data_IF_890594028720
#
_entry.id   IF_890594028720
#
_cell.length_a   1.000
_cell.length_b   1.000
_cell.length_c   1.000
_cell.angle_alpha   90.00
_cell.angle_beta   90.00
_cell.angle_gamma   90.00
#
_symmetry.space_group_name_H-M   'P 1'
#
loop_
_entity.id
_entity.type
_entity.pdbx_description
1 polymer ?
#
# COMPACT_ATOMS: atom_id res chain seq x y z
N UNK A 1 8.02 4.70 -0.70
CA UNK A 1 6.56 4.58 -0.16
C UNK A 1 6.65 6.69 -0.58
N UNK A 2 6.94 7.18 0.27
CA UNK A 2 6.15 9.25 -0.52
C UNK A 2 6.00 9.17 -1.63
N UNK A 3 7.08 8.56 -2.75
CA UNK A 3 7.16 8.86 -4.22
C UNK A 3 5.69 8.22 -4.76
N UNK A 4 5.23 7.33 -4.12
CA UNK A 4 3.95 6.47 -4.49
C UNK A 4 3.09 7.22 -4.30
N UNK A 5 2.89 7.81 -3.01
CA UNK A 5 1.46 8.45 -2.45
C UNK A 5 1.71 10.15 -3.33
N UNK A 6 2.91 10.61 -3.36
CA UNK A 6 2.84 11.95 -4.58
C UNK A 6 2.27 11.56 -5.64
N UNK A 7 2.28 10.48 -6.30
CA UNK A 7 1.88 10.22 -7.95
C UNK A 7 0.55 9.65 -7.60
N UNK A 8 -0.11 9.32 -6.49
CA UNK A 8 -1.50 9.07 -6.49
C UNK A 8 -2.49 9.97 -6.69
N UNK A 9 -2.04 11.36 -6.35
CA UNK A 9 -3.15 12.68 -6.64
C UNK A 9 -3.58 12.84 -7.94
N UNK A 10 -2.12 13.07 -8.79
CA UNK A 10 -2.38 13.90 -10.12
C UNK A 10 -3.17 12.75 -10.92
N UNK A 11 -3.85 11.53 -10.47
CA UNK A 11 -4.43 10.30 -11.51
C UNK A 11 -5.91 10.81 -10.98
N UNK A 12 -6.40 11.23 -9.93
CA UNK A 12 -7.55 11.46 -9.63
C UNK A 12 -7.75 13.21 -9.78
N UNK A 13 -6.81 14.28 -10.07
CA UNK A 13 -6.93 15.74 -10.27
C UNK A 13 -6.96 16.03 -11.34
N UNK A 14 -6.33 15.29 -12.93
CA UNK A 14 -6.22 14.99 -13.79
C UNK A 14 -7.68 15.46 -14.41
N UNK A 15 -7.91 16.61 -15.24
CA UNK A 15 -8.65 16.93 -16.25
C UNK A 15 -9.39 16.08 -17.12
N UNK A 16 -7.86 14.95 -18.21
CA UNK A 16 -7.89 14.55 -19.29
C UNK A 16 -7.68 12.89 -18.31
N UNK A 17 -8.21 12.10 -19.09
CA UNK A 17 -8.34 10.55 -19.14
C UNK A 17 -6.86 9.81 -19.60
N UNK A 18 -6.44 10.34 -20.19
CA UNK A 18 -5.02 9.88 -20.61
C UNK A 18 -3.65 10.64 -19.54
N UNK A 19 -4.09 11.57 -19.40
CA UNK A 19 -3.03 11.82 -18.41
C UNK A 19 -3.43 11.34 -16.58
N UNK A 20 -4.94 10.94 -16.17
CA UNK A 20 -5.06 9.78 -15.39
C UNK A 20 -4.08 8.72 -15.72
N UNK A 21 -4.50 8.12 -17.14
CA UNK A 21 -3.84 6.72 -17.31
C UNK A 21 -2.53 6.55 -17.35
N UNK A 22 -1.72 7.66 -18.34
CA UNK A 22 -0.08 7.73 -17.78
C UNK A 22 0.53 7.76 -16.06
N UNK A 23 -0.28 8.68 -15.36
CA UNK A 23 0.11 8.58 -13.93
C UNK A 23 -0.04 7.21 -13.08
N UNK A 24 -1.27 7.19 -13.55
CA UNK A 24 -1.46 5.14 -13.14
C UNK A 24 -0.86 4.32 -13.11
N UNK A 25 -0.34 4.73 -14.75
CA UNK A 25 0.54 3.34 -14.93
C UNK A 25 2.14 3.41 -14.90
N UNK A 26 2.49 4.91 -13.97
CA UNK A 26 3.83 4.58 -13.61
C UNK A 26 3.31 4.54 -12.17
N UNK A 27 2.36 4.53 -11.48
CA UNK A 27 2.35 4.32 -10.27
C UNK A 27 1.94 2.51 -9.60
N UNK A 28 1.48 2.19 -10.95
CA UNK A 28 1.37 0.70 -10.87
C UNK A 28 2.76 -0.30 -10.97
N UNK A 29 3.87 0.77 -12.10
CA UNK A 29 5.13 -0.17 -11.84
C UNK A 29 5.98 0.17 -10.62
N UNK A 30 6.08 1.09 -9.88
CA UNK A 30 6.42 1.86 -8.99
C UNK A 30 5.95 1.14 -7.80
N UNK A 31 4.67 1.18 -7.75
CA UNK A 31 4.08 0.04 -6.43
C UNK A 31 4.41 -1.46 -6.43
N UNK A 32 4.64 -2.17 -7.55
CA UNK A 32 5.14 -3.26 -7.55
C UNK A 32 6.72 -3.61 -7.07
N UNK A 33 7.39 -2.39 -7.08
CA UNK A 33 8.65 -2.38 -6.22
C UNK A 33 8.69 -3.23 -4.92
N UNK A 34 7.70 -2.34 -3.83
CA UNK A 34 7.75 -2.43 -2.42
C UNK A 34 7.44 -4.48 -2.00
N UNK A 35 6.88 -4.78 -3.18
CA UNK A 35 6.10 -6.29 -2.51
C UNK A 35 7.39 -6.96 -2.27
N UNK A 36 8.36 -7.41 -3.49
CA UNK A 36 9.50 -8.09 -3.60
C UNK A 36 10.35 -7.88 -1.85
N UNK A 37 10.51 -6.78 -1.94
CA UNK A 37 11.80 -5.85 -0.84
C UNK A 37 10.59 -6.49 0.44
N UNK A 38 9.70 -6.31 0.69
CA UNK A 38 8.80 -6.72 2.14
C UNK A 38 8.70 -8.69 2.16
N UNK A 39 8.82 -8.93 0.99
CA UNK A 39 8.86 -10.37 1.26
C UNK A 39 10.56 -10.69 1.95
N UNK A 40 11.75 -10.40 0.59
CA UNK A 40 12.65 -10.52 1.16
C UNK A 40 13.41 -10.20 2.17
N UNK A 41 13.37 -9.08 3.39
CA UNK A 41 12.94 -8.97 4.17
C UNK A 41 12.51 -9.50 5.32
N UNK A 42 11.09 -10.24 5.35
CA UNK A 42 9.95 -10.94 6.54
C UNK A 42 10.71 -11.91 6.61
N UNK A 43 11.30 -12.53 5.33
CA UNK A 43 12.40 -13.95 4.84
C UNK A 43 13.69 -13.92 5.64
N UNK A 44 14.61 -12.63 5.57
CA UNK A 44 15.65 -12.60 6.38
C UNK A 44 15.90 -12.41 7.94
N UNK A 45 14.59 -12.08 8.44
CA UNK A 45 14.12 -12.37 9.81
C UNK A 45 13.85 -13.95 10.59
N UNK A 46 13.03 -14.50 9.68
CA UNK A 46 13.04 -15.66 10.62
C UNK A 46 14.18 -16.98 9.51
N UNK A 47 13.91 -18.08 10.64
CA UNK A 47 14.73 -18.89 10.05
C UNK A 47 14.18 -19.37 9.08
N UNK A 48 14.95 -20.26 7.98
CA UNK A 48 14.69 -21.33 7.18
C UNK A 48 13.80 -21.91 6.93
N UNK A 49 13.19 -22.68 8.19
CA UNK A 49 11.88 -23.36 8.34
C UNK A 49 11.04 -22.87 8.17
N UNK A 50 11.12 -21.34 8.71
CA UNK A 50 9.84 -20.66 9.04
C UNK A 50 9.30 -19.32 7.89
N UNK A 51 10.03 -19.38 6.65
CA UNK A 51 10.14 -19.00 5.60
C UNK A 51 8.97 -18.66 4.63
N UNK A 52 8.36 -20.02 4.89
CA UNK A 52 7.46 -20.41 3.62
C UNK A 52 6.29 -19.59 4.65
N UNK A 53 6.16 -19.73 6.11
CA UNK A 53 5.12 -19.75 6.79
C UNK A 53 4.87 -18.08 6.78
N UNK A 54 5.72 -17.66 7.00
CA UNK A 54 6.07 -16.06 7.24
C UNK A 54 5.49 -15.08 6.19
N UNK A 55 5.67 -15.88 4.78
CA UNK A 55 5.32 -15.81 3.29
C UNK A 55 4.10 -15.82 3.61
N UNK A 56 3.63 -16.96 3.79
CA UNK A 56 1.86 -17.01 3.61
C UNK A 56 1.21 -16.46 4.53
N UNK A 57 1.87 -15.26 5.65
CA UNK A 57 1.36 -15.17 6.33
C UNK A 57 0.87 -13.51 5.94
N UNK A 58 2.19 -13.18 5.39
CA UNK A 58 2.38 -11.98 4.91
C UNK A 58 1.44 -11.82 3.57
N UNK A 59 0.82 -12.86 2.34
CA UNK A 59 -0.09 -13.02 1.54
C UNK A 59 -1.93 -13.03 2.20
N UNK A 60 -1.53 -13.85 2.84
CA UNK A 60 -2.91 -13.68 3.47
C UNK A 60 -3.41 -12.52 4.05
N UNK A 61 -2.63 -12.13 5.28
CA UNK A 61 -2.97 -10.75 5.56
C UNK A 61 -3.30 -9.38 4.55
N UNK A 62 -2.18 -9.39 3.10
CA UNK A 62 -2.04 -8.63 2.28
C UNK A 62 -3.98 -8.72 1.62
N UNK A 63 -3.68 -9.92 1.16
CA UNK A 63 -4.96 -10.17 0.49
C UNK A 63 -6.54 -9.99 1.21
N UNK A 64 -6.79 -10.43 2.51
CA UNK A 64 -7.65 -10.12 3.30
C UNK A 64 -8.07 -8.29 3.80
N UNK A 65 -7.52 -8.19 4.07
CA UNK A 65 -7.08 -6.12 4.00
C UNK A 65 -7.08 -5.22 2.88
N UNK A 66 -6.24 -6.13 2.07
CA UNK A 66 -5.97 -5.43 0.72
C UNK A 66 -7.45 -5.31 -0.24
N UNK A 67 -7.50 -6.90 -0.65
CA UNK A 67 -8.38 -7.34 -1.78
C UNK A 67 -10.19 -7.67 -0.78
N UNK A 68 -9.90 -7.80 0.45
CA UNK A 68 -11.11 -7.86 0.74
C UNK A 68 -12.03 -6.73 1.95
N UNK A 69 -11.07 -5.81 2.67
CA UNK A 69 -11.41 -4.81 3.18
C UNK A 69 -11.43 -3.59 2.13
N UNK A 70 -10.17 -3.56 1.66
CA UNK A 70 -9.93 -2.39 0.25
C UNK A 70 -11.23 -1.76 -0.20
N UNK A 71 -11.76 -2.65 -1.02
CA UNK A 71 -13.06 -2.08 -1.63
C UNK A 71 -14.22 -1.89 -0.83
N UNK A 72 -14.43 -2.64 0.18
CA UNK A 72 -15.33 -2.40 1.07
C UNK A 72 -15.48 -1.03 1.40
N UNK A 73 -14.62 -0.63 2.16
CA UNK A 73 -14.41 0.28 2.65
C UNK A 73 -14.72 1.51 1.63
N UNK A 74 -13.39 1.46 0.11
CA UNK A 74 -14.01 2.81 -1.02
C UNK A 74 -15.35 2.28 -1.42
N UNK A 75 -16.33 1.22 -1.00
CA UNK A 75 -17.71 1.77 -1.67
C UNK A 75 -18.21 2.35 -0.26
N UNK A 76 -18.33 1.66 0.76
CA UNK A 76 -19.20 2.31 2.20
C UNK A 76 -18.77 3.96 1.52
N UNK A 77 -17.46 4.73 1.82
CA UNK A 77 -17.16 5.66 1.75
C UNK A 77 -17.84 6.27 0.39
N UNK A 78 -17.61 5.76 -0.39
CA UNK A 78 -18.45 6.48 -1.83
C UNK A 78 -19.74 6.78 -1.76
N UNK A 79 -20.82 5.44 -0.82
CA UNK A 79 -21.89 5.87 -0.53
C UNK A 79 -22.06 6.79 0.27
N UNK A 80 -21.37 7.48 1.02
CA UNK A 80 -21.80 8.36 1.87
C UNK A 80 -21.32 9.95 0.99
N UNK A 81 -20.42 9.57 0.69
CA UNK A 81 -20.17 10.94 -0.43
C UNK A 81 -21.30 10.92 -1.72
N UNK A 82 -22.06 10.17 -1.66
CA UNK A 82 -22.68 10.48 -3.06
C UNK A 82 -23.99 11.42 -2.96
N UNK A 83 -24.41 11.58 -1.42
CA UNK A 83 -25.40 13.36 -1.12
C UNK A 83 -24.80 14.35 -1.70
N UNK A 84 -23.09 14.62 -1.33
CA UNK A 84 -22.65 15.48 -1.92
C UNK A 84 -22.02 15.82 -3.11
N UNK A 85 -21.12 14.42 -3.61
CA UNK A 85 -20.46 14.70 -4.95
C UNK A 85 -21.18 13.53 -5.80
N UNK A 86 -22.40 13.10 -5.75
CA UNK A 86 -23.00 12.59 -6.79
C UNK A 86 -22.25 11.27 -7.53
N UNK A 87 -21.99 11.46 -9.02
CA UNK A 87 -21.37 10.65 -9.83
C UNK A 87 -19.70 10.80 -9.71
N UNK A 88 -19.48 11.90 -8.74
CA UNK A 88 -17.49 12.12 -8.68
C UNK A 88 -17.43 11.06 -6.89
N UNK A 89 -18.55 10.57 -6.31
CA UNK A 89 -18.74 10.28 -5.14
C UNK A 89 -17.15 9.17 -4.90
N UNK A 90 -16.94 8.32 -5.48
CA UNK A 90 -16.11 7.03 -5.87
C UNK A 90 -14.29 7.86 -6.11
N UNK A 91 -14.31 9.04 -6.96
CA UNK A 91 -12.94 9.44 -6.89
C UNK A 91 -12.89 10.05 -5.99
N UNK A 92 -13.89 10.97 -4.83
CA UNK A 92 -13.10 11.52 -3.80
C UNK A 92 -13.51 10.54 -2.72
N UNK A 93 -13.69 9.41 -2.83
CA UNK A 93 -13.61 8.58 -1.89
C UNK A 93 -12.07 8.00 -1.72
N UNK A 94 -11.84 7.27 -3.15
CA UNK A 94 -10.38 6.73 -3.31
C UNK A 94 -9.28 8.03 -2.68
N UNK A 95 -9.61 9.34 -3.24
CA UNK A 95 -8.25 10.38 -2.65
C UNK A 95 -8.26 10.39 -1.11
N UNK A 96 -9.63 10.40 -0.42
CA UNK A 96 -9.40 10.24 0.90
C UNK A 96 -8.57 9.11 1.10
N UNK A 97 -9.11 8.10 1.12
CA UNK A 97 -8.31 6.26 1.23
C UNK A 97 -7.13 7.24 0.81
N UNK A 98 -6.65 6.99 -0.14
CA UNK A 98 -5.14 7.14 -0.49
C UNK A 98 -4.08 8.39 0.54
N UNK A 99 -4.82 9.85 1.19
CA UNK A 99 -4.49 11.04 2.03
C UNK A 99 -4.16 10.33 2.98
N UNK A 100 -5.24 9.31 3.62
CA UNK A 100 -4.92 8.99 5.31
C UNK A 100 -3.68 7.70 4.60
N UNK A 101 -4.01 6.65 4.10
CA UNK A 101 -3.23 4.87 4.16
C UNK A 101 -1.90 5.69 3.81
N UNK A 102 -1.31 6.40 2.88
CA UNK A 102 -0.61 6.66 1.97
C UNK A 102 0.86 7.32 3.20
N UNK A 103 0.43 8.09 4.07
CA UNK A 103 1.43 8.71 4.97
C UNK A 103 1.31 7.69 6.37
N UNK A 104 0.16 6.99 6.59
CA UNK A 104 0.48 5.95 7.41
C UNK A 104 1.56 4.68 6.94
N UNK A 105 1.51 4.15 5.53
CA UNK A 105 2.14 3.46 5.47
C UNK A 105 3.43 3.78 5.32
N UNK A 106 4.04 5.06 4.81
CA UNK A 106 5.32 5.57 4.89
C UNK A 106 5.81 5.43 6.29
N UNK A 107 4.94 5.83 7.11
CA UNK A 107 5.29 6.35 8.58
C UNK A 107 5.92 4.87 9.26
N UNK A 108 4.98 3.73 8.92
CA UNK A 108 5.48 2.55 9.73
C UNK A 108 6.57 1.83 8.85
N UNK A 109 6.93 1.99 7.40
CA UNK A 109 8.34 1.54 6.15
C UNK A 109 9.22 2.37 7.12
N UNK A 110 9.56 3.83 7.77
CA UNK A 110 10.34 4.60 8.24
C UNK A 110 10.49 4.22 9.31
N UNK A 111 9.74 3.71 10.16
CA UNK A 111 10.09 3.26 11.71
C UNK A 111 10.66 1.93 11.27
N UNK A 112 10.28 0.91 10.66
CA UNK A 112 10.65 -0.53 10.08
C UNK A 112 12.19 -0.29 9.41
N UNK A 113 12.38 0.67 9.13
CA UNK A 113 14.11 1.42 8.51
C UNK A 113 15.39 1.23 9.47
N UNK A 114 14.73 1.35 10.66
CA UNK A 114 15.38 2.19 12.13
C UNK A 114 16.04 1.06 12.59
N UNK A 115 15.06 0.06 12.51
CA UNK A 115 15.02 -1.05 13.37
C UNK A 115 15.91 -2.33 12.84
N UNK A 116 15.32 -2.71 11.49
CA UNK A 116 15.92 -3.80 10.76
C UNK A 116 16.92 -4.09 10.74
N UNK A 117 18.64 -3.18 10.74
CA UNK A 117 19.85 -3.92 10.93
C UNK A 117 20.24 -4.56 12.10
N UNK A 118 19.66 -3.81 13.40
CA UNK A 118 19.57 -4.40 14.71
C UNK A 118 18.50 -5.94 15.20
N UNK A 119 17.61 -5.88 14.35
CA UNK A 119 17.02 -7.07 14.06
C UNK A 119 16.97 -8.31 13.19
N UNK A 120 18.10 -7.66 12.17
CA UNK A 120 18.83 -8.72 11.27
C UNK A 120 19.97 -9.34 12.17
N UNK A 121 20.98 -8.38 12.91
CA UNK A 121 21.87 -8.68 13.81
C UNK A 121 21.44 -9.98 14.73
N UNK A 122 20.49 -9.64 15.56
CA UNK A 122 20.16 -10.57 16.46
C UNK A 122 19.87 -12.02 15.92
N UNK A 123 19.25 -12.03 14.76
CA UNK A 123 18.94 -13.41 13.86
C UNK A 123 20.13 -14.61 13.57
N UNK A 124 21.26 -13.32 13.30
CA UNK A 124 22.45 -14.11 13.04
C UNK A 124 23.21 -14.19 14.06
N UNK A 125 23.16 -13.65 15.11
CA UNK A 125 24.13 -14.24 16.45
C UNK A 125 23.70 -15.09 17.06
N UNK A 126 22.42 -16.30 16.82
CA UNK A 126 21.52 -17.03 16.77
C UNK A 126 22.44 -19.05 16.41
#
# INVERSE_FOLDING_TARGET
>A
MLLVWILYFPIFLANHEKWSLFFFAILMIISNIYLPITFAQTQSLVPLRMRAVASALILFIINIIGLGFGPLFAGILSDYLTMTYGNESMRYSLLIIGAVIGPWAAFHYFIASKYIERDLARVYEV
#
